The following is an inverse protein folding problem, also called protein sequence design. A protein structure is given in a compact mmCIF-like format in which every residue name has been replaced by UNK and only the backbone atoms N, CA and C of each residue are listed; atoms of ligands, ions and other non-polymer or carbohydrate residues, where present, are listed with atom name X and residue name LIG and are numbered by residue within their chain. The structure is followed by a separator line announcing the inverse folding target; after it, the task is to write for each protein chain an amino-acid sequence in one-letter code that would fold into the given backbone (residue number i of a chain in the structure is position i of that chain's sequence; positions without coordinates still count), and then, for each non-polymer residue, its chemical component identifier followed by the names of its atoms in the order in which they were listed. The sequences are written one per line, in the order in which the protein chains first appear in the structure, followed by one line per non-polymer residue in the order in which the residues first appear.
data_IF_426848698296
#
_entry.id   IF_426848698296
#
_cell.length_a   1.000
_cell.length_b   1.000
_cell.length_c   1.000
_cell.angle_alpha   90.00
_cell.angle_beta   90.00
_cell.angle_gamma   90.00
#
_symmetry.space_group_name_H-M   'P 1'
#
loop_
_entity.id
_entity.type
_entity.pdbx_description
1 polymer ?
#
# COMPACT_ATOMS: atom_id res chain seq x y z
N UNK A 1 5.91 20.09 14.65
CA UNK A 1 4.88 20.30 13.90
C UNK A 1 5.72 20.21 12.49
N UNK A 2 7.27 20.21 12.21
CA UNK A 2 7.11 19.78 10.71
C UNK A 2 7.36 18.78 10.48
N UNK A 3 7.64 17.67 11.25
CA UNK A 3 6.72 16.43 10.62
C UNK A 3 5.43 16.30 10.20
N UNK A 4 4.42 16.67 10.41
CA UNK A 4 3.17 16.85 9.73
C UNK A 4 3.12 17.50 8.59
N UNK A 5 3.92 18.38 8.19
CA UNK A 5 3.51 19.29 7.01
C UNK A 5 4.32 18.60 5.96
N UNK A 6 5.79 17.39 5.99
CA UNK A 6 6.14 16.66 5.02
C UNK A 6 5.91 15.56 4.82
N UNK A 7 4.79 15.17 5.65
CA UNK A 7 3.78 14.21 5.72
C UNK A 7 2.47 14.45 4.46
N UNK A 8 2.12 15.61 4.95
CA UNK A 8 0.66 16.11 4.21
C UNK A 8 0.93 16.15 2.68
N UNK A 9 2.31 16.26 2.03
CA UNK A 9 2.72 16.84 0.41
C UNK A 9 3.12 15.46 0.35
N UNK A 10 3.39 14.35 0.48
CA UNK A 10 3.76 12.96 -0.03
C UNK A 10 2.31 12.21 -0.23
N UNK A 11 1.67 12.82 0.37
CA UNK A 11 -0.13 11.86 0.31
C UNK A 11 -0.68 12.68 -1.12
N UNK A 12 -0.44 13.96 -1.40
CA UNK A 12 -0.63 14.47 -2.73
C UNK A 12 -0.42 14.33 -3.27
N UNK A 13 1.09 14.38 -3.32
CA UNK A 13 1.66 13.38 -4.69
C UNK A 13 1.17 12.28 -5.30
N UNK A 14 0.62 11.35 -4.80
CA UNK A 14 0.52 9.63 -4.78
C UNK A 14 -1.18 9.41 -5.31
N UNK A 15 -1.79 10.95 -4.76
CA UNK A 15 -2.67 11.18 -5.76
C UNK A 15 -3.22 11.56 -7.34
N UNK A 16 -1.99 12.32 -7.72
CA UNK A 16 -1.89 12.94 -8.88
C UNK A 16 -1.64 11.12 -9.76
N UNK A 17 -1.61 10.67 -9.45
CA UNK A 17 -1.22 9.24 -10.77
C UNK A 17 -1.93 9.03 -11.16
N UNK A 18 -3.76 9.19 -10.53
CA UNK A 18 -4.84 8.79 -10.74
C UNK A 18 -5.82 9.09 -11.73
N UNK A 19 -5.53 10.26 -12.14
CA UNK A 19 -6.13 11.19 -12.81
C UNK A 19 -5.41 10.88 -14.32
N UNK A 20 -5.23 10.49 -15.34
CA UNK A 20 -5.46 10.45 -16.37
C UNK A 20 -6.43 11.06 -16.73
N UNK A 21 -7.27 11.88 -17.88
CA UNK A 21 -8.34 12.52 -18.58
C UNK A 21 -8.49 10.98 -19.32
N UNK A 22 -10.19 10.62 -19.02
CA UNK A 22 -10.29 9.70 -20.22
C UNK A 22 -10.24 9.86 -21.96
N UNK A 23 -9.57 9.69 -22.50
CA UNK A 23 -9.15 10.10 -23.53
C UNK A 23 -10.25 9.37 -24.29
N UNK A 24 -10.98 9.73 -24.97
CA UNK A 24 -12.21 9.60 -25.67
C UNK A 24 -11.62 8.25 -26.10
N UNK A 25 -13.02 7.15 -26.22
CA UNK A 25 -13.57 5.91 -26.86
C UNK A 25 -12.70 5.65 -27.88
N UNK A 26 -11.69 5.45 -28.64
CA UNK A 26 -11.55 4.78 -29.73
C UNK A 26 -11.08 3.69 -29.93
N UNK A 27 -11.49 2.72 -29.77
CA UNK A 27 -10.81 1.08 -29.86
C UNK A 27 -9.42 1.85 -30.60
N UNK A 28 -8.28 0.85 -29.84
CA UNK A 28 -7.05 0.75 -30.29
C UNK A 28 -6.97 -0.24 -31.61
N UNK A 29 -8.08 -0.56 -32.45
CA UNK A 29 -8.91 -1.23 -33.31
C UNK A 29 -9.56 -0.52 -34.20
N UNK A 30 -8.75 1.14 -34.46
CA UNK A 30 -9.65 1.97 -35.51
C UNK A 30 -8.19 1.32 -36.83
N UNK A 31 -8.30 -0.20 -36.90
CA UNK A 31 -8.00 -0.89 -38.26
C UNK A 31 -9.19 -0.17 -39.32
N UNK A 32 -8.76 0.74 -40.38
CA UNK A 32 -8.79 1.06 -41.43
C UNK A 32 -10.02 -0.75 -42.17
N UNK A 33 -11.15 -1.12 -41.07
CA UNK A 33 -11.79 -2.00 -41.83
C UNK A 33 -12.79 -1.55 -42.58
N UNK A 34 -13.27 -0.61 -42.70
CA UNK A 34 -14.06 0.23 -43.80
C UNK A 34 -13.35 0.24 -45.38
N UNK A 35 -12.29 0.36 -45.20
CA UNK A 35 -11.52 0.14 -46.61
C UNK A 35 -10.92 -1.33 -46.78
N UNK A 36 -10.67 -1.93 -45.79
CA UNK A 36 -10.76 -3.24 -46.29
C UNK A 36 -11.33 -3.89 -47.10
N UNK A 37 -13.56 -3.48 -45.71
CA UNK A 37 -14.63 -3.81 -46.57
C UNK A 37 -14.88 -3.76 -47.81
N UNK A 38 -14.72 -2.40 -48.43
CA UNK A 38 -14.81 -2.23 -49.44
C UNK A 38 -14.13 -2.66 -51.21
N UNK A 39 -12.46 -2.80 -50.23
CA UNK A 39 -11.87 -3.23 -51.02
C UNK A 39 -12.09 -5.40 -51.32
N UNK A 40 -12.52 -5.65 -50.19
CA UNK A 40 -13.28 -7.39 -50.17
C UNK A 40 -14.74 -7.42 -50.97
N UNK A 41 -15.39 -6.43 -50.89
CA UNK A 41 -16.79 -5.73 -51.55
C UNK A 41 -16.66 -6.30 -53.12
N UNK A 42 -16.03 -5.09 -53.55
CA UNK A 42 -15.15 -5.33 -54.68
C UNK A 42 -14.42 -6.41 -55.24
N UNK A 43 -14.30 -6.82 -54.68
CA UNK A 43 -12.96 -8.46 -55.38
C UNK A 43 -14.54 -9.30 -55.49
N UNK A 44 -15.17 -9.71 -54.26
CA UNK A 44 -16.30 -10.89 -54.48
C UNK A 44 -17.21 -10.21 -55.86
N UNK A 45 -17.59 -8.90 -55.88
CA UNK A 45 -18.44 -8.47 -57.48
C UNK A 45 -17.67 -9.27 -58.88
N UNK A 46 -15.95 -8.49 -58.23
CA UNK A 46 -15.69 -9.11 -59.97
C UNK A 46 -15.45 -10.38 -59.55
N UNK A 47 -15.42 -11.56 -58.55
CA UNK A 47 -15.83 -12.76 -58.31
C UNK A 47 -17.06 -13.72 -59.17
N UNK A 48 -18.41 -12.66 -58.58
CA UNK A 48 -19.39 -12.79 -59.14
C UNK A 48 -19.22 -12.52 -60.70
N UNK A 49 -19.00 -11.38 -61.40
CA UNK A 49 -19.17 -11.32 -63.12
C UNK A 49 -18.11 -12.30 -63.27
N UNK A 50 -17.22 -12.75 -63.08
CA UNK A 50 -16.46 -13.85 -63.39
C UNK A 50 -17.21 -15.08 -63.54
N UNK A 51 -17.64 -15.49 -62.42
CA UNK A 51 -18.89 -16.92 -62.17
C UNK A 51 -19.92 -16.95 -63.25
N UNK A 52 -20.31 -15.56 -63.02
CA UNK A 52 -21.40 -15.50 -64.29
C UNK A 52 -21.37 -15.07 -65.49
N UNK A 53 -19.66 -15.11 -66.04
CA UNK A 53 -19.60 -15.23 -67.84
C UNK A 53 -19.49 -16.52 -67.48
N UNK A 54 -18.51 -17.33 -66.81
CA UNK A 54 -18.11 -18.44 -66.77
C UNK A 54 -19.78 -19.55 -67.07
N UNK A 55 -20.88 -19.21 -66.17
CA UNK A 55 -21.83 -20.30 -66.14
C UNK A 55 -22.72 -19.34 -67.61
N UNK A 56 -22.22 -18.53 -68.08
CA UNK A 56 -23.06 -18.38 -69.49
C UNK A 56 -22.36 -18.63 -70.22
N UNK A 57 -20.55 -18.98 -70.18
CA UNK A 57 -19.98 -20.02 -71.70
C UNK A 57 -20.34 -21.39 -71.55
N UNK A 58 -20.38 -21.96 -70.55
CA UNK A 58 -20.96 -22.92 -70.21
C UNK A 58 -22.26 -23.95 -70.67
N UNK A 59 -23.23 -22.41 -70.27
CA UNK A 59 -24.66 -22.48 -71.14
C UNK A 59 -24.43 -22.92 -72.97
N UNK A 60 -23.46 -21.84 -72.98
CA UNK A 60 -23.71 -21.92 -74.18
C UNK A 60 -22.68 -22.84 -75.12
N UNK A 61 -22.01 -24.04 -74.63
CA UNK A 61 -21.31 -25.24 -74.89
C UNK A 61 -22.20 -25.69 -74.68
N UNK A 62 -23.14 -26.02 -73.49
CA UNK A 62 -24.44 -27.47 -73.20
C UNK A 62 -25.28 -27.50 -74.33
N UNK A 63 -25.32 -26.04 -75.05
CA UNK A 63 -26.09 -26.09 -76.15
C UNK A 63 -25.72 -26.50 -77.36
N UNK A 64 -24.28 -26.36 -77.49
CA UNK A 64 -24.06 -27.01 -78.68
C UNK A 64 -24.05 -28.33 -79.24
N UNK A 65 -24.14 -28.73 -80.68
CA UNK A 65 -24.44 -29.84 -80.82
C UNK A 65 -23.43 -31.32 -80.81
N UNK A 66 -22.17 -31.04 -80.81
CA UNK A 66 -20.99 -31.54 -80.11
C UNK A 66 -21.31 -32.23 -79.09
N UNK A 67 -21.79 -32.20 -78.10
CA UNK A 67 -21.77 -33.30 -76.37
C UNK A 67 -22.90 -34.25 -76.56
N UNK A 68 -21.86 -35.14 -75.73
CA UNK A 68 -22.87 -36.29 -75.62
C UNK A 68 -23.64 -36.23 -74.40
N UNK A 69 -24.62 -37.27 -74.69
CA UNK A 69 -25.84 -36.68 -73.13
C UNK A 69 -25.07 -37.11 -71.98
N UNK A 70 -24.04 -37.71 -71.63
CA UNK A 70 -23.15 -37.47 -70.21
C UNK A 70 -22.16 -36.35 -69.98
N UNK A 71 -21.94 -35.54 -71.16
CA UNK A 71 -21.45 -34.25 -70.92
C UNK A 71 -22.57 -33.53 -70.76
N UNK A 72 -23.40 -33.47 -71.08
CA UNK A 72 -24.38 -32.08 -70.80
C UNK A 72 -24.98 -32.44 -69.39
N UNK A 73 -25.04 -33.61 -69.05
CA UNK A 73 -25.54 -34.05 -67.53
C UNK A 73 -24.59 -33.16 -67.00
N UNK A 74 -23.20 -33.71 -67.29
CA UNK A 74 -22.19 -33.47 -66.05
C UNK A 74 -22.16 -31.55 -65.90
N UNK A 75 -22.61 -30.98 -67.05
CA UNK A 75 -22.56 -29.49 -67.36
C UNK A 75 -23.35 -28.76 -66.42
N UNK A 76 -24.82 -29.48 -66.68
CA UNK A 76 -25.74 -28.95 -66.25
C UNK A 76 -25.60 -29.36 -64.62
N UNK A 77 -25.18 -30.27 -64.58
CA UNK A 77 -24.76 -29.97 -62.90
C UNK A 77 -23.30 -29.34 -62.74
N UNK A 78 -22.79 -28.63 -63.01
CA UNK A 78 -21.48 -28.21 -62.86
C UNK A 78 -22.06 -26.75 -62.98
N UNK A 79 -23.25 -26.12 -63.93
CA UNK A 79 -23.64 -25.07 -64.14
C UNK A 79 -24.50 -24.80 -62.72
N UNK A 80 -25.56 -25.73 -62.25
CA UNK A 80 -26.34 -25.99 -60.58
C UNK A 80 -24.98 -25.53 -59.80
N UNK A 81 -24.20 -26.17 -59.57
CA UNK A 81 -23.30 -25.72 -58.67
C UNK A 81 -22.41 -24.65 -58.84
N UNK A 82 -22.08 -23.98 -59.79
CA UNK A 82 -22.18 -22.38 -59.50
C UNK A 82 -23.17 -21.54 -59.37
N UNK A 83 -23.85 -21.99 -59.78
CA UNK A 83 -25.30 -21.08 -59.27
C UNK A 83 -25.44 -21.05 -58.16
N UNK A 84 -25.45 -22.38 -57.20
CA UNK A 84 -25.26 -22.51 -55.90
C UNK A 84 -23.85 -21.87 -55.00
N UNK A 85 -22.95 -21.92 -55.19
CA UNK A 85 -21.98 -20.97 -54.96
C UNK A 85 -21.93 -19.43 -54.79
N UNK A 86 -22.46 -18.89 -56.35
CA UNK A 86 -22.58 -17.74 -56.51
C UNK A 86 -23.57 -16.77 -55.24
N UNK A 87 -24.59 -18.22 -54.83
CA UNK A 87 -25.37 -18.01 -54.21
C UNK A 87 -25.10 -17.92 -52.84
N UNK A 88 -24.37 -18.42 -52.41
CA UNK A 88 -23.72 -18.59 -50.86
C UNK A 88 -22.75 -17.62 -50.58
N UNK A 89 -21.65 -17.17 -51.84
CA UNK A 89 -21.05 -16.07 -52.00
C UNK A 89 -21.99 -15.25 -51.31
N UNK A 90 -23.12 -14.63 -52.33
CA UNK A 90 -23.76 -13.60 -52.16
C UNK A 90 -23.98 -13.11 -50.23
N UNK A 91 -24.41 -14.34 -50.24
CA UNK A 91 -25.13 -14.54 -48.69
C UNK A 91 -24.40 -14.32 -47.33
N UNK A 92 -22.76 -14.71 -47.69
CA UNK A 92 -21.53 -14.93 -47.23
C UNK A 92 -21.22 -12.91 -47.34
N UNK A 93 -21.31 -12.55 -48.13
CA UNK A 93 -20.61 -10.93 -48.53
C UNK A 93 -21.78 -10.00 -47.47
N UNK A 94 -23.31 -10.52 -47.99
CA UNK A 94 -24.46 -9.63 -47.19
C UNK A 94 -24.21 -9.34 -45.71
N UNK A 95 -24.05 -11.11 -45.34
CA UNK A 95 -23.60 -10.89 -43.46
C UNK A 95 -22.61 -10.61 -42.50
N UNK A 96 -21.44 -10.48 -44.04
CA UNK A 96 -20.13 -9.83 -43.15
C UNK A 96 -20.30 -8.82 -42.23
N UNK A 97 -20.92 -7.86 -42.57
CA UNK A 97 -20.83 -6.50 -42.20
C UNK A 97 -21.38 -6.50 -40.79
N UNK A 98 -22.78 -7.25 -40.57
CA UNK A 98 -23.08 -7.92 -39.40
C UNK A 98 -22.34 -8.46 -38.61
N UNK A 99 -21.78 -8.95 -39.21
CA UNK A 99 -20.85 -10.27 -38.27
C UNK A 99 -19.65 -9.28 -37.47
N UNK A 100 -18.70 -8.63 -38.34
CA UNK A 100 -17.68 -7.50 -37.74
C UNK A 100 -18.91 -6.98 -36.75
N UNK A 101 -20.11 -6.12 -36.84
CA UNK A 101 -20.55 -5.45 -36.04
C UNK A 101 -20.59 -6.19 -34.98
N UNK A 102 -21.13 -7.35 -35.08
CA UNK A 102 -21.31 -8.19 -33.37
C UNK A 102 -19.99 -8.09 -32.87
N UNK A 103 -18.95 -8.57 -33.20
CA UNK A 103 -17.70 -9.04 -33.06
C UNK A 103 -17.45 -7.82 -32.27
N UNK A 104 -17.31 -6.64 -32.79
CA UNK A 104 -16.99 -5.30 -32.44
C UNK A 104 -18.05 -5.10 -30.77
N UNK A 105 -19.28 -4.80 -30.70
CA UNK A 105 -19.92 -5.16 -29.75
C UNK A 105 -19.58 -6.15 -28.89
N UNK A 106 -19.45 -7.18 -29.11
CA UNK A 106 -19.07 -8.23 -28.03
C UNK A 106 -17.61 -8.06 -27.38
N UNK A 107 -16.64 -7.49 -27.75
CA UNK A 107 -15.24 -7.32 -27.74
C UNK A 107 -15.63 -6.13 -26.77
N UNK A 108 -16.25 -5.19 -27.35
CA UNK A 108 -16.10 -3.60 -26.30
C UNK A 108 -16.91 -3.91 -24.92
N UNK A 109 -17.88 -4.44 -25.37
CA UNK A 109 -18.74 -5.35 -23.91
C UNK A 109 -18.02 -6.00 -23.31
N UNK A 110 -17.25 -6.94 -23.70
CA UNK A 110 -16.29 -7.68 -22.69
C UNK A 110 -15.29 -7.04 -22.23
N UNK A 111 -14.55 -6.06 -23.25
CA UNK A 111 -13.56 -5.38 -22.68
C UNK A 111 -13.47 -4.27 -21.73
N UNK A 112 -14.56 -3.59 -21.98
CA UNK A 112 -15.49 -2.50 -20.67
C UNK A 112 -15.07 -3.62 -19.78
N UNK A 113 -16.14 -4.65 -19.14
CA UNK A 113 -16.44 -5.39 -18.31
C UNK A 113 -14.94 -5.86 -17.32
N UNK A 114 -14.00 -6.20 -18.24
CA UNK A 114 -12.61 -6.75 -18.25
C UNK A 114 -11.64 -5.70 -17.08
N UNK A 115 -11.60 -4.29 -17.84
CA UNK A 115 -11.19 -3.04 -17.41
C UNK A 115 -11.56 -2.88 -15.86
N UNK A 116 -13.04 -2.56 -16.04
CA UNK A 116 -13.88 -2.07 -14.41
C UNK A 116 -13.63 -3.49 -13.46
N UNK A 117 -13.44 -4.66 -13.82
CA UNK A 117 -13.17 -5.71 -13.08
C UNK A 117 -11.65 -5.43 -12.65
N UNK A 118 -10.80 -5.27 -13.47
CA UNK A 118 -9.66 -5.26 -13.11
C UNK A 118 -8.88 -3.69 -12.13
N UNK A 119 -9.84 -2.98 -12.62
CA UNK A 119 -9.46 -1.83 -11.97
C UNK A 119 -10.39 -1.23 -10.40
N UNK A 120 -11.14 -2.24 -10.36
CA UNK A 120 -11.66 -2.35 -9.39
C UNK A 120 -10.50 -3.15 -8.37
N UNK A 121 -10.22 -4.25 -8.72
CA UNK A 121 -9.44 -4.90 -8.06
C UNK A 121 -8.40 -4.26 -7.51
N UNK A 122 -7.52 -3.14 -8.29
CA UNK A 122 -6.04 -3.03 -8.71
C UNK A 122 -6.20 -1.96 -6.94
N UNK A 123 -8.04 -1.23 -7.46
CA UNK A 123 -8.15 0.09 -6.32
C UNK A 123 -7.85 -0.82 -4.97
N UNK A 124 -8.96 -1.39 -5.39
CA UNK A 124 -9.35 -2.21 -3.27
C UNK A 124 -7.50 -2.69 -2.93
N UNK A 125 -6.74 -3.56 -3.75
CA UNK A 125 -5.64 -3.83 -3.20
C UNK A 125 -4.91 -2.71 -2.89
N UNK A 126 -4.68 -1.95 -3.33
CA UNK A 126 -3.88 -0.58 -2.80
C UNK A 126 -4.68 0.11 -1.57
N UNK A 127 -6.17 0.33 -1.73
CA UNK A 127 -6.59 0.97 -0.16
C UNK A 127 -6.73 -0.31 0.78
N UNK A 128 -6.54 -1.40 0.77
CA UNK A 128 -6.23 -2.73 1.96
C UNK A 128 -4.54 -2.59 2.13
N UNK A 129 -3.81 -2.01 1.24
CA UNK A 129 -2.76 -2.08 2.16
C UNK A 129 -2.56 -0.67 2.24
N UNK A 130 -3.14 0.64 1.87
CA UNK A 130 -3.43 1.45 3.10
C UNK A 130 -3.89 1.35 4.25
N UNK A 131 -4.96 0.97 4.17
CA UNK A 131 -5.25 0.41 5.77
C UNK A 131 -4.57 -0.39 6.51
N UNK A 132 -4.00 -1.36 5.60
CA UNK A 132 -2.70 -1.96 7.00
C UNK A 132 -1.95 -1.08 7.29
N UNK A 133 -1.34 -0.42 6.46
CA UNK A 133 -0.32 0.96 6.86
C UNK A 133 -0.82 1.96 8.30
N UNK A 134 -1.96 2.17 7.92
CA UNK A 134 -2.89 2.94 9.17
C UNK A 134 -2.78 1.86 10.14
N UNK A 135 -3.18 0.68 10.39
CA UNK A 135 -3.26 -0.25 11.62
C UNK A 135 -1.53 -0.32 12.24
N UNK A 136 -0.74 -0.46 11.19
CA UNK A 136 0.52 -0.90 12.25
C UNK A 136 1.23 0.80 12.54
N UNK A 137 0.79 1.73 12.50
CA UNK A 137 1.08 3.18 12.93
C UNK A 137 0.62 3.08 13.80
N UNK A 138 -0.81 3.07 14.39
CA UNK A 138 -1.65 2.33 15.32
C UNK A 138 -1.41 1.79 16.27
N UNK A 139 -0.55 0.30 15.61
CA UNK A 139 -0.11 -0.58 16.83
C UNK A 139 0.92 0.07 17.14
N UNK A 140 1.85 0.40 16.72
CA UNK A 140 3.16 1.52 16.95
C UNK A 140 2.93 2.32 17.63
N UNK A 141 2.11 3.51 17.89
CA UNK A 141 1.77 4.35 19.29
C UNK A 141 1.03 3.50 19.71
N UNK A 142 0.34 2.74 20.35
CA UNK A 142 -0.45 2.36 21.10
C UNK A 142 0.38 1.07 21.94
N UNK A 143 1.45 0.47 21.42
CA UNK A 143 1.97 0.17 21.63
C UNK A 143 3.74 0.38 22.51
N UNK A 144 4.06 1.09 21.68
CA UNK A 144 5.23 2.06 21.88
C UNK A 144 5.61 2.82 22.94
N UNK A 145 4.56 4.39 22.08
CA UNK A 145 4.49 5.30 22.76
C UNK A 145 3.94 5.61 24.25
N UNK A 146 2.67 4.82 24.06
CA UNK A 146 2.01 4.40 25.27
C UNK A 146 2.73 4.22 26.48
N UNK A 147 3.35 2.71 26.57
CA UNK A 147 3.89 2.88 27.84
C UNK A 147 5.34 3.33 28.19
N UNK A 148 6.13 3.96 27.20
CA UNK A 148 7.65 4.42 27.17
C UNK A 148 6.89 6.18 27.61
N UNK A 149 5.53 6.74 27.49
CA UNK A 149 5.14 8.26 28.09
C UNK A 149 4.81 7.79 29.53
N UNK A 150 4.29 6.35 30.02
CA UNK A 150 4.04 5.71 31.55
C UNK A 150 5.53 5.56 32.26
N UNK A 151 6.45 5.04 31.59
CA UNK A 151 7.40 4.41 32.25
C UNK A 151 8.26 5.90 32.69
N UNK A 152 8.47 6.80 31.83
CA UNK A 152 9.16 7.55 31.83
C UNK A 152 8.42 8.61 33.14
N UNK A 153 7.48 9.04 33.15
CA UNK A 153 6.62 9.22 34.40
C UNK A 153 6.96 8.99 35.70
N UNK A 154 6.67 7.61 35.61
CA UNK A 154 6.94 6.83 36.87
C UNK A 154 8.36 6.86 37.39
N UNK A 155 9.38 6.84 36.13
CA UNK A 155 10.78 6.77 36.90
C UNK A 155 10.99 8.57 37.15
N UNK A 156 10.28 9.62 36.68
CA UNK A 156 10.17 10.55 37.18
C UNK A 156 10.05 11.19 38.79
N UNK A 157 8.36 10.08 38.91
CA UNK A 157 8.26 10.25 40.45
C UNK A 157 8.73 9.50 41.35
N UNK A 158 9.32 8.90 40.84
CA UNK A 158 10.01 7.77 42.28
C UNK A 158 11.45 8.46 42.33
N UNK A 159 11.94 9.24 41.14
CA UNK A 159 13.16 9.74 41.36
C UNK A 159 13.14 11.32 42.32
N UNK A 160 12.12 12.02 42.23
CA UNK A 160 11.59 12.86 42.85
C UNK A 160 11.24 12.37 44.07
N UNK A 161 10.78 11.63 44.35
CA UNK A 161 10.59 10.78 45.69
C UNK A 161 11.62 10.42 46.56
N UNK A 162 12.93 9.97 46.03
CA UNK A 162 13.95 9.68 46.32
C UNK A 162 14.78 10.90 46.52
N UNK A 163 14.86 12.32 45.79
CA UNK A 163 15.43 13.37 46.05
C UNK A 163 14.65 13.86 47.46
N UNK A 164 13.58 13.46 47.91
CA UNK A 164 12.76 14.07 49.02
C UNK A 164 13.55 13.15 50.63
N UNK A 165 13.77 11.78 50.01
CA UNK A 165 14.11 11.03 51.12
C UNK A 165 15.52 11.24 51.35
N UNK A 166 16.87 11.82 49.91
CA UNK A 166 17.45 11.71 50.43
C UNK A 166 17.63 13.56 51.28
N UNK A 167 16.98 14.61 50.97
CA UNK A 167 16.91 15.46 51.68
C UNK A 167 16.55 15.35 53.19
N UNK A 168 15.57 14.56 54.07
CA UNK A 168 15.33 14.40 54.73
C UNK A 168 16.15 13.52 55.58
N UNK A 169 17.01 12.46 54.76
CA UNK A 169 17.87 11.86 55.32
C UNK A 169 19.02 12.96 55.47
N UNK A 170 19.74 14.31 54.25
CA UNK A 170 20.42 14.99 54.76
C UNK A 170 20.12 15.72 56.33
N UNK A 171 19.18 16.22 56.15
CA UNK A 171 19.13 16.85 57.53
C UNK A 171 18.87 15.79 58.75
N UNK A 172 18.24 14.69 58.68
CA UNK A 172 18.59 13.78 59.97
C UNK A 172 20.16 13.74 60.22
N UNK A 173 20.85 13.72 59.28
CA UNK A 173 22.00 13.33 59.19
C UNK A 173 22.69 14.82 60.08
N UNK A 174 22.71 16.14 59.58
CA UNK A 174 22.96 17.21 59.68
C UNK A 174 22.52 17.68 61.29
N UNK A 175 21.62 17.12 61.23
CA UNK A 175 20.79 16.95 63.08
C UNK A 175 21.65 16.23 64.16
N UNK A 176 21.96 14.69 63.73
CA UNK A 176 22.76 13.92 64.32
C UNK A 176 24.00 14.02 64.58
N UNK A 177 24.67 15.20 63.18
CA UNK A 177 25.64 15.55 63.95
C UNK A 177 26.09 16.66 64.87
N UNK A 178 24.99 17.79 64.67
CA UNK A 178 25.14 18.64 65.82
C UNK A 178 24.67 18.09 67.42
N UNK A 179 23.69 17.47 67.50
CA UNK A 179 23.79 16.58 68.72
C UNK A 179 24.91 15.80 69.15
N UNK A 180 26.09 14.95 68.10
CA UNK A 180 27.08 14.29 68.67
C UNK A 180 27.86 15.61 68.98
N UNK A 181 27.51 17.10 68.48
CA UNK A 181 28.78 17.95 68.82
C UNK A 181 28.89 18.73 69.93
N UNK A 182 27.27 18.57 70.61
CA UNK A 182 26.86 18.97 71.72
C UNK A 182 26.90 18.13 72.65
N UNK A 183 26.53 16.73 72.32
CA UNK A 183 27.16 15.64 73.44
C UNK A 183 28.67 16.03 73.98
N UNK A 184 29.42 15.82 72.75
CA UNK A 184 30.85 15.46 72.96
C UNK A 184 31.84 17.13 74.17
N UNK A 185 31.00 18.02 73.48
CA UNK A 185 31.50 19.55 74.41
C UNK A 185 30.58 19.03 75.61
N UNK A 186 29.48 18.58 75.88
CA UNK A 186 28.78 18.66 77.68
C UNK A 186 29.82 17.55 78.39
N UNK A 187 30.40 16.30 77.54
CA UNK A 187 31.13 15.29 77.94
C UNK A 187 32.80 16.05 78.17
N UNK A 188 32.85 16.61 77.79
CA UNK A 188 34.19 17.79 77.72
C UNK A 188 34.30 18.69 78.90
N UNK A 189 33.23 19.75 78.80
CA UNK A 189 33.02 20.17 80.22
C UNK A 189 32.71 19.49 81.23
N UNK A 190 32.03 18.33 81.49
CA UNK A 190 31.81 17.51 82.79
C UNK A 190 33.23 16.89 83.52
N UNK A 191 34.12 16.76 82.34
CA UNK A 191 35.67 15.83 82.52
C UNK A 191 36.23 16.85 82.92
N UNK A 192 36.65 17.86 82.57
CA UNK A 192 36.91 19.39 83.21
C UNK A 192 36.69 19.97 84.49
N UNK A 193 35.00 19.87 85.05
CA UNK A 193 34.72 19.99 86.18
C UNK A 193 35.02 18.65 87.01
N UNK A 194 35.54 17.48 86.62
CA UNK A 194 35.76 16.57 87.28
C UNK A 194 37.58 16.57 87.69
N UNK A 195 37.84 17.30 86.89
CA UNK A 195 39.41 17.06 86.95
C UNK A 195 39.66 18.15 88.14
N UNK A 196 38.92 19.46 87.74
CA UNK A 196 38.96 20.50 88.60
C UNK A 196 38.41 20.24 90.01
N UNK A 197 37.70 19.56 89.96
CA UNK A 197 37.18 18.88 91.61
C UNK A 197 38.26 18.07 91.86
N UNK A 198 39.39 17.33 91.20
CA UNK A 198 40.10 16.03 91.94
C UNK A 198 41.78 16.92 92.55
N UNK A 199 41.42 18.02 91.76
CA UNK A 199 42.79 19.35 91.85
C UNK A 199 42.56 19.55 93.32
N UNK A 200 41.35 20.15 93.38
CA UNK A 200 41.03 20.69 94.89
C UNK A 200 40.69 19.93 96.05
N UNK A 201 40.43 18.79 95.32
CA UNK A 201 40.78 17.49 97.08
C UNK A 201 42.04 17.06 97.28
N UNK A 202 43.12 17.21 95.96
CA UNK A 202 44.85 17.07 96.26
C UNK A 202 45.44 18.23 97.21
N UNK A 203 44.98 19.70 96.93
CA UNK A 203 45.27 21.06 97.80
C UNK A 203 45.05 21.04 98.98
N UNK A 204 44.23 19.79 99.72
CA UNK A 204 43.67 20.04 101.30
C UNK A 204 44.24 18.91 101.63
N UNK A 205 45.25 18.46 101.30
CA UNK A 205 46.14 17.53 102.47
C UNK A 205 47.83 18.63 103.12
N UNK A 206 46.97 17.96 104.17
CA UNK A 206 48.20 19.44 104.91
C UNK A 206 49.81 18.53 104.79
N UNK A 207 50.58 19.40 104.41
CA UNK A 207 51.84 19.47 104.72
C UNK A 207 52.19 19.03 106.57
N UNK A 208 52.77 17.89 106.96
CA UNK A 208 53.02 18.18 108.32
C UNK A 208 54.55 17.38 108.12
N UNK A 209 55.40 17.96 108.40
CA UNK A 209 56.92 17.46 108.39
C UNK A 209 57.26 17.23 109.72
N UNK A 210 57.66 15.94 110.31
CA UNK A 210 58.97 16.07 111.02
C UNK A 210 58.75 15.38 111.84
N UNK A 211 59.55 14.13 111.92
CA UNK A 211 60.53 14.10 113.05
C UNK A 211 61.90 13.58 112.34
N UNK A 212 63.18 13.94 112.34
CA UNK A 212 63.51 14.68 113.44
C UNK A 212 65.31 14.43 113.69
N UNK A 213 65.88 15.47 112.91
CA UNK A 213 67.84 15.43 113.82
C UNK A 213 68.04 16.34 112.73
#
# INVERSE_FOLDING_TARGET
MKIWMTLGLALISLSAFGQQPPESDSAFIDVNVTLELDGIEKSIDQTRASLDNIAGALDGIAHSDNLTEQQKQTLSETISNLNQLVSISRDSVASFPAAIQHSQQVVSEKSQRFFDDLQFKIVLIVALVGVILIAVIGAVYWLLLRPLQSTVFSATHNVSQMAKALKVTAEAVERCSKRQEEITQQLAELSEKEKAAVIIEDEKKPENDGDGL
#
